data_IF_805367412467
#
_entry.id   IF_805367412467
#
_cell.length_a   1.000
_cell.length_b   1.000
_cell.length_c   1.000
_cell.angle_alpha   90.00
_cell.angle_beta   90.00
_cell.angle_gamma   90.00
#
_symmetry.space_group_name_H-M   'P 1'
#
loop_
_entity.id
_entity.type
_entity.pdbx_description
1 polymer ?
#
# COMPACT_ATOMS: atom_id res chain seq x y z
N UNK A 1 13.87 -6.77 -3.26
CA UNK A 1 12.50 -6.70 -2.40
C UNK A 1 12.68 -7.36 -1.04
N UNK A 2 12.13 -6.41 -0.16
CA UNK A 2 12.05 -6.71 0.99
C UNK A 2 10.86 -7.23 1.34
N UNK A 3 10.57 -8.32 1.96
CA UNK A 3 9.55 -8.47 2.46
C UNK A 3 9.55 -9.10 4.18
N UNK A 4 8.88 -8.11 5.02
CA UNK A 4 9.04 -8.11 6.27
C UNK A 4 8.04 -8.45 7.02
N UNK A 5 7.65 -9.39 7.90
CA UNK A 5 6.05 -10.17 8.22
C UNK A 5 6.52 -9.98 9.85
N UNK A 6 5.16 -9.46 9.82
CA UNK A 6 4.41 -9.29 11.45
C UNK A 6 2.75 -9.84 11.65
N UNK A 7 2.20 -10.30 12.47
CA UNK A 7 0.76 -10.83 12.37
C UNK A 7 -0.32 -10.13 13.44
N UNK A 8 -1.40 -10.01 13.44
CA UNK A 8 -2.40 -10.59 14.22
C UNK A 8 -3.37 -10.48 13.82
N UNK A 9 -4.78 -11.60 13.26
CA UNK A 9 -6.12 -11.39 12.64
C UNK A 9 -7.35 -11.14 13.16
N UNK A 10 -7.91 -10.66 12.62
CA UNK A 10 -9.85 -10.73 12.51
C UNK A 10 -10.10 -10.68 10.78
N UNK A 11 -11.11 -11.22 10.60
CA UNK A 11 -11.78 -11.64 9.28
C UNK A 11 -12.91 -10.76 9.42
N UNK A 12 -13.08 -9.56 7.87
CA UNK A 12 -14.10 -8.58 7.38
C UNK A 12 -14.12 -9.32 6.32
N UNK A 13 -14.90 -8.62 5.99
CA UNK A 13 -15.73 -8.28 4.09
C UNK A 13 -14.57 -7.82 3.22
N UNK A 14 -14.38 -8.17 2.49
CA UNK A 14 -13.22 -7.79 1.41
C UNK A 14 -11.76 -8.37 1.79
N UNK A 15 -11.51 -9.45 2.73
CA UNK A 15 -9.88 -9.75 3.52
C UNK A 15 -9.73 -8.76 4.09
N UNK A 16 -9.70 -7.50 4.48
CA UNK A 16 -9.60 -6.34 5.22
C UNK A 16 -9.28 -7.02 6.64
N UNK A 17 -7.50 -6.59 6.31
CA UNK A 17 -7.37 -6.44 8.18
C UNK A 17 -6.85 -5.07 8.29
N UNK A 18 -7.38 -4.46 9.24
CA UNK A 18 -6.52 -3.19 9.03
C UNK A 18 -5.90 -2.92 10.13
N UNK A 19 -4.49 -1.93 9.48
CA UNK A 19 -3.88 -1.42 10.50
C UNK A 19 -4.09 -0.38 11.78
N UNK A 20 -4.03 -1.08 13.19
CA UNK A 20 -4.75 0.16 14.30
C UNK A 20 -3.34 0.91 14.96
N UNK A 21 -2.21 0.15 14.63
CA UNK A 21 -0.93 0.69 15.22
C UNK A 21 -0.16 1.45 14.35
N UNK A 22 0.00 2.77 14.93
CA UNK A 22 0.76 3.46 14.53
C UNK A 22 1.98 3.08 14.42
N UNK A 23 2.63 2.95 15.59
CA UNK A 23 4.08 2.17 15.72
C UNK A 23 4.26 1.17 14.55
N UNK A 24 3.15 0.10 14.30
CA UNK A 24 3.55 -0.50 13.10
C UNK A 24 3.88 -0.10 11.68
N UNK A 25 2.83 0.92 11.55
CA UNK A 25 2.93 1.61 10.71
C UNK A 25 4.01 2.47 10.49
N UNK A 26 4.96 3.39 11.33
CA UNK A 26 6.04 4.31 11.28
C UNK A 26 7.33 2.68 10.68
N UNK A 27 7.12 1.49 11.58
CA UNK A 27 7.88 1.08 11.11
C UNK A 27 8.20 0.41 9.93
N UNK A 28 6.88 -0.02 9.50
CA UNK A 28 6.54 -0.25 7.52
C UNK A 28 7.46 1.20 7.09
N UNK A 29 7.64 2.31 7.39
CA UNK A 29 7.89 3.44 6.94
C UNK A 29 9.70 3.51 6.86
N UNK A 30 9.50 2.83 8.02
CA UNK A 30 11.38 3.12 8.04
C UNK A 30 11.73 1.53 7.39
N UNK A 31 11.51 0.74 7.77
CA UNK A 31 11.56 -0.52 6.30
C UNK A 31 11.82 -0.36 5.41
N UNK A 32 11.15 0.57 4.34
CA UNK A 32 10.64 0.74 3.47
C UNK A 32 11.43 2.15 2.94
N UNK A 33 12.53 2.35 3.86
CA UNK A 33 13.16 3.65 4.39
C UNK A 33 12.99 4.63 2.64
N UNK A 34 11.59 5.28 3.68
CA UNK A 34 11.29 6.51 2.80
C UNK A 34 11.37 7.83 3.25
N UNK A 35 12.08 8.64 2.11
CA UNK A 35 12.59 9.68 2.18
C UNK A 35 11.75 11.21 1.87
N UNK A 36 12.19 12.15 2.13
CA UNK A 36 11.29 13.23 1.61
C UNK A 36 11.13 13.00 -0.11
N UNK A 37 9.82 13.43 -0.78
CA UNK A 37 9.63 13.21 -1.78
C UNK A 37 9.51 12.33 -2.39
N UNK A 38 9.78 11.29 -2.01
CA UNK A 38 9.51 9.73 -2.52
C UNK A 38 7.76 9.57 -3.23
N UNK A 39 7.79 9.43 -4.23
CA UNK A 39 6.50 8.81 -4.74
C UNK A 39 6.11 7.31 -4.17
N UNK A 40 4.86 7.09 -3.64
CA UNK A 40 4.50 6.25 -3.21
C UNK A 40 3.31 5.72 -4.00
N UNK A 41 3.20 4.12 -3.88
CA UNK A 41 1.62 3.81 -4.54
C UNK A 41 1.21 2.96 -3.61
N UNK A 42 0.48 3.31 -2.30
CA UNK A 42 -0.36 2.35 -1.25
C UNK A 42 -1.47 1.82 -1.77
N UNK A 43 -1.62 0.35 -1.52
CA UNK A 43 -2.70 -0.44 -1.75
C UNK A 43 -3.47 -0.66 -0.91
N UNK A 44 -4.80 -0.51 -0.94
CA UNK A 44 -6.01 -0.88 0.15
C UNK A 44 -5.59 0.12 1.86
N UNK A 45 -5.40 1.97 2.10
CA UNK A 45 -4.96 2.60 2.76
C UNK A 45 -5.79 2.22 3.68
N UNK A 46 -7.42 1.73 3.61
CA UNK A 46 -8.20 1.67 4.91
C UNK A 46 -8.09 2.80 5.35
N UNK A 47 -8.06 2.43 7.05
CA UNK A 47 -8.48 3.84 7.76
C UNK A 47 -7.45 4.80 7.75
N UNK A 48 -6.35 4.91 6.63
CA UNK A 48 -5.55 6.04 6.41
C UNK A 48 -4.62 6.16 7.67
N UNK A 49 -4.31 4.95 8.76
CA UNK A 49 -2.85 5.16 9.50
C UNK A 49 -1.18 4.81 8.53
N UNK A 50 -1.13 3.71 7.99
CA UNK A 50 0.01 4.15 7.22
C UNK A 50 0.20 5.17 6.22
N UNK A 51 -1.05 5.64 5.41
CA UNK A 51 -0.82 6.75 4.40
C UNK A 51 -0.45 7.53 5.48
N UNK A 52 -0.91 8.41 7.17
CA UNK A 52 -0.94 9.32 7.61
C UNK A 52 0.85 9.32 7.76
N UNK A 53 1.27 8.32 7.63
CA UNK A 53 2.86 7.94 8.56
C UNK A 53 3.84 8.77 7.16
N UNK A 54 3.22 7.77 6.02
CA UNK A 54 3.58 8.29 4.77
C UNK A 54 3.66 9.61 4.34
N UNK A 55 2.96 10.26 4.90
CA UNK A 55 2.75 11.62 4.60
C UNK A 55 3.42 12.64 5.28
N UNK A 56 3.76 11.69 6.84
CA UNK A 56 4.41 12.45 7.74
C UNK A 56 5.88 12.13 7.60
N UNK A 57 6.65 11.66 7.06
CA UNK A 57 7.72 11.90 6.23
C UNK A 57 7.79 12.89 5.11
N UNK A 58 7.05 13.34 4.16
CA UNK A 58 7.10 14.57 3.16
C UNK A 58 6.64 13.46 1.75
N UNK A 59 6.65 12.07 1.71
CA UNK A 59 6.11 11.75 1.33
C UNK A 59 5.14 12.04 0.03
N UNK A 60 5.13 11.78 -1.08
CA UNK A 60 3.70 11.88 -2.20
C UNK A 60 3.42 10.80 -2.06
N UNK A 61 1.87 10.60 -1.88
CA UNK A 61 1.24 9.30 -1.50
C UNK A 61 -0.36 9.13 -2.99
N UNK A 62 -0.11 8.32 -3.34
CA UNK A 62 -1.24 7.93 -4.78
C UNK A 62 -1.78 6.73 -3.65
N UNK A 63 -3.06 6.72 -2.93
CA UNK A 63 -3.45 5.70 -2.53
C UNK A 63 -4.45 5.24 -3.79
N UNK A 64 -4.58 3.60 -3.48
CA UNK A 64 -6.15 2.83 -4.35
C UNK A 64 -6.83 2.10 -3.23
N UNK A 65 -7.98 2.79 -3.38
CA UNK A 65 -8.97 1.69 -2.18
C UNK A 65 -10.19 1.55 -3.33
N UNK A 66 -10.87 0.18 -2.62
CA UNK A 66 -12.11 -0.34 -3.25
C UNK A 66 -13.68 -0.18 -2.95
N UNK A 67 -13.38 0.37 -1.44
CA UNK A 67 -14.03 0.57 -0.62
C UNK A 67 -14.71 1.85 -0.74
N UNK A 68 -15.98 2.18 -0.87
CA UNK A 68 -16.45 3.94 -1.34
C UNK A 68 -16.54 4.27 0.06
N UNK A 69 -16.89 3.81 1.07
CA UNK A 69 -16.83 4.28 2.66
C UNK A 69 -15.87 4.91 2.90
N UNK A 70 -14.34 4.08 2.47
CA UNK A 70 -13.53 4.44 3.40
C UNK A 70 -12.65 5.45 2.04
N UNK A 71 -13.33 5.58 0.76
CA UNK A 71 -12.55 6.49 0.48
C UNK A 71 -13.33 7.99 0.73
N UNK A 72 -14.48 8.02 1.15
CA UNK A 72 -15.10 9.05 1.50
C UNK A 72 -14.67 9.66 2.59
N UNK A 73 -14.41 8.45 3.80
CA UNK A 73 -13.77 8.86 5.00
C UNK A 73 -11.98 9.45 4.35
N UNK A 74 -11.08 8.58 3.89
CA UNK A 74 -10.03 9.12 3.55
C UNK A 74 -10.20 10.41 2.70
N UNK A 75 -11.00 10.66 1.94
CA UNK A 75 -10.86 12.32 1.13
C UNK A 75 -11.02 13.10 1.93
N UNK A 76 -12.11 13.29 3.28
CA UNK A 76 -12.17 14.12 3.97
C UNK A 76 -11.43 14.28 5.01
N UNK A 77 -10.61 12.91 5.42
CA UNK A 77 -9.23 12.77 6.67
C UNK A 77 -8.12 14.05 5.67
N UNK A 78 -7.61 13.50 4.16
CA UNK A 78 -6.41 14.11 3.40
C UNK A 78 -6.52 15.60 3.34
N UNK A 79 -8.09 16.00 3.54
CA UNK A 79 -8.80 17.19 2.20
C UNK A 79 -7.31 17.83 1.87
N UNK A 80 -6.91 18.20 3.06
CA UNK A 80 -5.63 19.45 2.69
C UNK A 80 -4.31 18.83 2.91
N UNK A 81 -4.20 17.60 2.35
CA UNK A 81 -3.07 17.02 1.99
C UNK A 81 -2.60 17.56 0.43
N UNK A 82 -1.85 18.57 0.89
CA UNK A 82 -1.16 18.26 -0.89
C UNK A 82 -0.30 17.46 -1.94
N UNK A 83 0.01 16.33 -0.90
CA UNK A 83 0.93 14.97 -0.69
C UNK A 83 0.06 13.81 -1.37
N UNK A 84 -1.15 13.61 -1.14
CA UNK A 84 -2.25 12.84 -0.96
C UNK A 84 -3.02 13.26 -2.35
N UNK A 85 -2.99 11.70 -2.89
CA UNK A 85 -4.17 11.77 -4.02
C UNK A 85 -4.89 10.19 -4.24
N UNK A 86 -6.27 10.43 -4.15
CA UNK A 86 -6.79 9.11 -3.69
C UNK A 86 -7.51 8.55 -5.22
N UNK A 87 -7.32 7.17 -5.15
CA UNK A 87 -7.62 6.85 -6.67
C UNK A 87 -9.10 5.25 -6.31
N UNK A 88 -10.11 5.53 -6.02
CA UNK A 88 -11.11 4.60 -6.21
C UNK A 88 -11.07 3.66 -7.39
N UNK A 89 -10.49 2.78 -6.87
CA UNK A 89 -11.07 1.68 -7.96
C UNK A 89 -10.19 -0.06 -7.71
N UNK A 90 -10.59 -0.82 -7.94
CA UNK A 90 -10.01 -2.22 -8.11
C UNK A 90 -8.83 -2.52 -8.42
N UNK A 91 -7.80 -2.59 -7.62
CA UNK A 91 -6.48 -2.48 -7.73
C UNK A 91 -5.94 -3.95 -8.83
N UNK A 92 -6.97 -4.76 -8.75
CA UNK A 92 -6.94 -6.01 -9.12
C UNK A 92 -7.39 -5.70 -11.18
N UNK A 93 -7.93 -4.57 -11.43
CA UNK A 93 -8.27 -4.38 -12.17
C UNK A 93 -7.77 -3.60 -13.31
N UNK A 94 -6.33 -2.55 -12.59
CA UNK A 94 -5.54 -1.70 -13.46
C UNK A 94 -4.62 -3.18 -14.28
N UNK A 95 -4.94 -2.38 -15.16
CA UNK A 95 -3.83 -2.71 -16.29
C UNK A 95 -2.05 -2.47 -16.00
N UNK A 96 -1.72 -3.37 -15.63
CA UNK A 96 0.11 -3.57 -15.43
C UNK A 96 0.72 -2.19 -16.12
N UNK A 97 0.34 -1.49 -17.33
CA UNK A 97 0.99 -0.44 -17.98
C UNK A 97 0.54 1.02 -17.39
N UNK A 98 -0.64 0.46 -16.81
CA UNK A 98 -1.92 2.26 -16.10
C UNK A 98 -1.32 2.01 -14.90
N UNK A 99 -0.74 1.44 -14.07
CA UNK A 99 0.80 1.60 -12.71
C UNK A 99 1.48 2.48 -13.05
N UNK A 100 2.12 2.89 -14.12
CA UNK A 100 3.24 3.77 -14.63
C UNK A 100 2.27 5.06 -14.79
N UNK A 101 1.04 4.97 -14.83
CA UNK A 101 0.40 6.50 -14.84
C UNK A 101 -0.12 6.93 -13.50
N UNK A 102 -0.28 5.73 -12.78
CA UNK A 102 -1.31 6.52 -10.86
C UNK A 102 0.00 7.24 -10.10
N UNK A 103 1.06 6.80 -10.50
CA UNK A 103 2.50 7.49 -9.99
C UNK A 103 3.45 7.82 -10.70
N UNK A 104 4.67 8.64 -10.03
CA UNK A 104 5.68 9.69 -10.80
C UNK A 104 7.20 8.00 -10.90
N UNK A 105 6.91 7.42 -11.52
CA UNK A 105 8.39 6.57 -11.53
C UNK A 105 9.57 6.98 -11.50
N UNK A 106 10.90 6.32 -10.74
CA UNK A 106 10.66 5.82 -9.81
C UNK A 106 9.53 5.75 -8.51
N UNK A 107 8.96 4.27 -8.41
CA UNK A 107 7.98 4.48 -6.94
C UNK A 107 8.37 3.64 -6.11
N UNK A 108 7.25 3.69 -5.02
CA UNK A 108 7.78 2.38 -3.95
C UNK A 108 6.43 1.93 -3.75
N UNK A 109 6.68 0.98 -4.03
CA UNK A 109 4.94 0.16 -3.60
C UNK A 109 5.00 -0.17 -1.37
N UNK A 110 3.80 0.30 -1.13
CA UNK A 110 3.97 0.57 0.03
C UNK A 110 2.29 -0.23 0.65
N UNK A 111 2.33 -1.65 1.22
CA UNK A 111 1.00 -1.98 1.34
C UNK A 111 0.43 -2.83 2.64
N UNK A 112 0.01 -2.67 3.01
CA UNK A 112 -0.86 -3.70 4.09
C UNK A 112 -1.57 -4.71 3.32
N UNK A 113 -1.49 -5.38 2.52
CA UNK A 113 -2.23 -5.91 1.70
C UNK A 113 -3.42 -7.41 2.09
N UNK A 114 -4.48 -7.10 2.26
CA UNK A 114 -5.46 -8.12 2.16
C UNK A 114 -5.24 -9.26 1.79
N UNK A 115 -4.94 -10.48 1.96
CA UNK A 115 -4.53 -11.79 2.49
C UNK A 115 -4.94 -12.35 0.79
N UNK A 116 -6.10 -12.09 0.55
CA UNK A 116 -7.10 -12.51 -0.49
C UNK A 116 -6.48 -12.38 -1.95
N UNK A 117 -5.70 -11.28 -1.86
CA UNK A 117 -5.36 -10.64 -2.84
C UNK A 117 -3.49 -10.34 -3.08
N UNK A 118 -2.73 -10.44 -2.13
CA UNK A 118 -1.68 -10.21 -1.97
C UNK A 118 -0.51 -10.82 -2.74
N UNK A 119 -0.96 -12.08 -3.26
CA UNK A 119 -0.04 -13.35 -3.99
C UNK A 119 -0.49 -12.57 -5.09
N UNK A 120 -1.57 -12.77 -5.59
CA UNK A 120 -1.97 -12.51 -7.17
C UNK A 120 -1.73 -10.83 -7.39
N UNK A 121 -1.73 -10.40 -6.78
CA UNK A 121 -0.73 -8.88 -7.17
C UNK A 121 0.40 -8.55 -7.32
N UNK A 122 1.52 -9.36 -6.25
CA UNK A 122 2.52 -9.25 -6.43
C UNK A 122 2.80 -10.32 -7.40
N UNK A 123 2.34 -11.14 -8.31
CA UNK A 123 2.67 -11.71 -9.18
C UNK A 123 2.34 -10.73 -10.54
N UNK A 124 1.69 -10.31 -10.10
CA UNK A 124 0.81 -9.20 -11.15
C UNK A 124 1.94 -7.78 -11.47
N UNK A 125 2.40 -7.73 -10.49
CA UNK A 125 3.62 -6.50 -10.35
C UNK A 125 5.05 -6.72 -10.72
N UNK A 126 5.81 -8.10 -10.50
CA UNK A 126 6.72 -8.70 -11.19
C UNK A 126 7.09 -8.16 -12.46
N UNK A 127 6.08 -8.78 -13.93
CA UNK A 127 7.01 -8.76 -14.91
C UNK A 127 7.60 -6.94 -15.09
N UNK A 128 6.81 -5.96 -14.41
CA UNK A 128 6.89 -4.46 -14.44
C UNK A 128 8.08 -4.10 -13.24
N UNK A 129 8.48 -5.03 -12.32
CA UNK A 129 9.32 -4.69 -11.39
C UNK A 129 10.70 -3.94 -11.58
N UNK A 130 11.30 -3.76 -12.42
CA UNK A 130 12.31 -2.50 -13.02
C UNK A 130 12.12 -1.35 -13.12
N UNK A 131 10.32 -0.89 -13.42
CA UNK A 131 10.38 -0.21 -13.15
C UNK A 131 9.75 0.96 -11.68
N UNK A 132 10.24 0.08 -11.00
CA UNK A 132 9.75 0.09 -9.39
C UNK A 132 11.41 0.50 -8.80
N UNK A 133 11.46 1.65 -7.76
CA UNK A 133 12.55 1.33 -7.04
C UNK A 133 12.57 -0.15 -6.00
N UNK A 134 11.40 0.04 -4.85
CA UNK A 134 11.27 -0.84 -4.09
C UNK A 134 9.63 -1.75 -4.19
N UNK A 135 9.06 -2.60 -3.62
CA UNK A 135 8.19 -3.00 -2.74
C UNK A 135 8.20 -3.67 -1.04
N UNK A 136 7.64 -3.00 -0.58
CA UNK A 136 7.62 -3.45 1.30
C UNK A 136 6.11 -3.41 1.20
N UNK A 137 5.66 -4.52 1.42
CA UNK A 137 4.49 -5.32 1.91
C UNK A 137 4.24 -6.03 2.81
N UNK A 138 2.85 -5.71 3.84
CA UNK A 138 2.75 -6.46 5.25
C UNK A 138 2.00 -7.41 4.28
N UNK A 139 2.11 -8.65 4.67
CA UNK A 139 1.06 -9.79 4.31
C UNK A 139 1.09 -10.36 5.87
N UNK A 140 0.00 -11.90 5.51
CA UNK A 140 -0.13 -12.96 6.64
C UNK A 140 1.37 -13.46 6.69
N UNK A 141 1.29 -14.59 7.72
CA UNK A 141 2.55 -15.13 7.78
C UNK A 141 2.82 -16.08 6.78
N UNK A 142 2.17 -16.85 5.86
CA UNK A 142 1.28 -18.50 5.36
C UNK A 142 2.04 -17.78 3.90
N UNK A 143 1.45 -16.48 3.61
CA UNK A 143 1.75 -15.35 2.57
C UNK A 143 3.53 -15.35 2.09
N UNK A 144 3.55 -14.98 3.20
CA UNK A 144 4.95 -14.09 3.39
C UNK A 144 6.14 -15.69 3.23
N UNK A 145 5.67 -16.93 3.98
CA UNK A 145 6.16 -18.18 3.97
C UNK A 145 6.38 -18.36 2.16
N UNK A 146 5.24 -18.53 1.57
CA UNK A 146 5.22 -18.88 0.26
C UNK A 146 6.28 -18.06 -0.64
N UNK A 147 5.76 -17.04 -0.62
CA UNK A 147 6.72 -16.22 -1.70
C UNK A 147 8.74 -16.04 -1.03
N UNK A 148 8.60 -16.53 0.26
CA UNK A 148 10.24 -16.49 0.55
C UNK A 148 10.69 -18.25 0.04
N UNK A 149 9.86 -19.09 0.15
CA UNK A 149 10.26 -20.04 -0.91
C UNK A 149 10.16 -20.37 -2.27
#
# INVERSE_FOLDING_TARGET
>A
IFIKLKFKMTKKKWGQHFLKSKNIAESITRTADVKYGDNILEIGPGHGILTQALLNSNAKVTAVEIDPELCSKLQKKFENEKNFTLIYKDVMKIETNEFKKLTKLPSKLIANLPYNIATALLLKLLPVRNAWESFTVMVQLEVGERLCA
#
